data_IF_921384448873
#
_entry.id   IF_921384448873
#
_cell.length_a   1.000
_cell.length_b   1.000
_cell.length_c   1.000
_cell.angle_alpha   90.00
_cell.angle_beta   90.00
_cell.angle_gamma   90.00
#
_symmetry.space_group_name_H-M   'P 1'
#
loop_
_entity.id
_entity.type
_entity.pdbx_description
1 polymer ?
#
# COMPACT_ATOMS: atom_id res chain seq x y z
N UNK A 1 1.70 -10.39 16.59
CA UNK A 1 1.54 -9.28 15.09
C UNK A 1 1.67 -8.03 15.73
N UNK A 2 2.13 -7.14 16.02
CA UNK A 2 1.88 -5.66 16.30
C UNK A 2 3.23 -5.11 15.78
N UNK A 3 4.56 -5.53 15.82
CA UNK A 3 5.35 -4.95 14.86
C UNK A 3 5.18 -4.38 13.46
N UNK A 4 4.83 -5.47 12.81
CA UNK A 4 4.69 -5.54 11.50
C UNK A 4 3.51 -4.76 11.24
N UNK A 5 2.14 -4.62 12.28
CA UNK A 5 1.16 -3.69 12.15
C UNK A 5 1.39 -2.27 12.03
N UNK A 6 2.78 -2.16 13.19
CA UNK A 6 2.91 -0.33 12.87
C UNK A 6 4.20 -0.12 12.31
N UNK A 7 4.89 -0.95 10.98
CA UNK A 7 5.82 -0.75 10.42
C UNK A 7 5.18 -0.53 8.95
N UNK A 8 3.79 -0.69 9.00
CA UNK A 8 2.99 -0.89 7.30
C UNK A 8 2.43 0.45 7.42
N UNK A 9 1.40 0.39 8.57
CA UNK A 9 0.89 2.07 9.38
C UNK A 9 1.81 3.02 9.40
N UNK A 10 2.92 3.11 9.81
CA UNK A 10 4.01 4.19 9.64
C UNK A 10 4.36 3.99 7.94
N UNK A 11 4.80 3.57 7.14
CA UNK A 11 5.39 3.25 6.01
C UNK A 11 3.57 4.23 5.32
N UNK A 12 2.26 3.80 4.90
CA UNK A 12 1.92 4.51 4.62
C UNK A 12 1.30 5.97 5.46
N UNK A 13 1.15 6.27 6.41
CA UNK A 13 1.28 7.69 6.94
C UNK A 13 2.19 8.05 6.66
N UNK A 14 3.52 8.23 6.48
CA UNK A 14 4.86 8.52 6.24
C UNK A 14 4.63 8.78 4.46
N UNK A 15 4.44 7.69 3.60
CA UNK A 15 4.24 8.20 2.05
C UNK A 15 2.87 9.08 1.39
N UNK A 16 1.70 9.07 2.63
CA UNK A 16 0.10 9.79 2.65
C UNK A 16 1.13 11.31 2.96
N UNK A 17 1.41 11.48 4.07
CA UNK A 17 2.03 12.90 4.36
C UNK A 17 3.31 13.29 2.88
N UNK A 18 4.24 12.43 2.26
CA UNK A 18 5.04 12.58 0.98
C UNK A 18 4.05 13.17 0.22
N UNK A 19 2.82 13.19 -0.79
CA UNK A 19 2.26 13.02 -1.07
C UNK A 19 0.80 14.37 -1.23
N UNK A 20 0.84 14.94 -0.01
CA UNK A 20 0.19 15.72 0.69
C UNK A 20 1.29 17.10 0.50
N UNK A 21 2.48 16.57 0.69
CA UNK A 21 3.61 18.02 0.69
C UNK A 21 4.21 17.96 -0.60
N UNK A 22 3.24 18.97 -1.75
CA UNK A 22 3.25 18.99 -2.80
C UNK A 22 4.58 19.20 -3.54
N UNK A 23 4.70 17.97 -3.59
CA UNK A 23 6.38 17.58 -4.39
C UNK A 23 6.33 18.23 -5.94
N UNK A 24 7.17 18.82 -6.09
CA UNK A 24 7.12 19.68 -7.75
C UNK A 24 7.38 18.57 -8.69
N UNK A 25 8.23 17.16 -8.54
CA UNK A 25 8.76 16.32 -9.16
C UNK A 25 7.44 15.00 -9.01
N UNK A 26 6.67 15.26 -10.16
CA UNK A 26 5.78 14.12 -10.31
C UNK A 26 6.71 12.60 -10.47
N UNK A 27 7.61 12.44 -11.07
CA UNK A 27 8.69 11.18 -10.29
C UNK A 27 8.60 11.00 -8.65
N UNK A 28 8.39 12.17 -8.17
CA UNK A 28 8.60 11.67 -6.25
C UNK A 28 6.80 11.37 -5.93
N UNK A 29 6.08 11.66 -6.45
CA UNK A 29 4.89 11.68 -6.26
C UNK A 29 4.14 10.03 -6.34
N UNK A 30 4.99 9.72 -7.66
CA UNK A 30 4.74 7.93 -7.89
C UNK A 30 5.25 7.66 -7.54
N UNK A 31 6.37 7.62 -6.90
CA UNK A 31 7.39 6.68 -5.80
C UNK A 31 6.37 6.48 -4.66
N UNK A 32 5.83 7.76 -3.92
CA UNK A 32 5.03 7.64 -2.80
C UNK A 32 4.07 7.12 -3.30
N UNK A 33 3.08 7.15 -4.22
CA UNK A 33 1.91 6.39 -4.65
C UNK A 33 2.48 4.63 -4.52
N UNK A 34 3.55 4.46 -5.18
CA UNK A 34 4.25 3.17 -5.16
C UNK A 34 4.14 2.21 -4.06
N UNK A 35 4.93 3.03 -2.85
CA UNK A 35 4.72 3.07 -1.84
C UNK A 35 3.32 2.56 -0.51
N UNK A 36 2.97 3.54 -0.95
CA UNK A 36 1.14 3.26 -0.40
C UNK A 36 0.44 2.23 -1.06
N UNK A 37 0.84 2.19 -2.39
CA UNK A 37 0.14 0.57 -2.51
C UNK A 37 0.58 -0.59 -2.12
N UNK A 38 2.16 -0.74 -1.92
CA UNK A 38 2.81 -1.95 -1.57
C UNK A 38 2.45 -1.95 0.18
N UNK A 39 2.23 -0.92 0.94
CA UNK A 39 1.55 -1.18 2.55
C UNK A 39 0.54 -1.78 2.50
N UNK A 40 -0.27 -1.42 1.45
CA UNK A 40 -1.91 -1.69 1.77
C UNK A 40 -1.93 -2.99 0.94
N UNK A 41 -0.67 -3.59 0.17
CA UNK A 41 -0.78 -5.02 -0.34
C UNK A 41 -0.66 -5.59 0.92
N UNK A 42 0.36 -5.51 1.35
CA UNK A 42 1.26 -6.49 3.23
C UNK A 42 0.39 -6.37 4.09
N UNK A 43 -0.17 -5.09 3.96
CA UNK A 43 -1.37 -5.31 5.40
C UNK A 43 -2.72 -6.28 4.94
N UNK A 44 -3.31 -6.47 3.54
CA UNK A 44 -4.44 -7.27 3.01
C UNK A 44 -3.97 -8.62 2.89
N UNK A 45 -2.72 -9.15 2.78
CA UNK A 45 -2.03 -10.11 2.65
C UNK A 45 -2.01 -11.06 3.95
N UNK A 46 -1.22 -10.11 5.18
CA UNK A 46 -1.35 -10.73 5.92
C UNK A 46 -2.42 -11.02 6.97
N UNK A 47 -3.46 -9.90 6.81
CA UNK A 47 -4.79 -9.78 7.69
C UNK A 47 -5.67 -11.38 7.45
N UNK A 48 -5.45 -12.07 5.83
CA UNK A 48 -6.49 -13.36 5.85
C UNK A 48 -5.36 -14.20 6.69
N UNK A 49 -3.95 -14.19 6.73
CA UNK A 49 -3.34 -15.34 7.14
C UNK A 49 -3.42 -15.28 8.75
N UNK A 50 -3.61 -14.24 9.29
CA UNK A 50 -4.25 -14.22 10.75
C UNK A 50 -5.62 -14.63 11.07
N UNK A 51 -6.18 -14.43 10.34
CA UNK A 51 -7.89 -14.58 10.52
C UNK A 51 -8.63 -16.23 10.00
N UNK A 52 -7.22 -16.68 9.53
CA UNK A 52 -7.54 -17.86 8.32
C UNK A 52 -8.74 -18.40 7.65
N UNK A 53 -8.85 -16.83 6.48
CA UNK A 53 -9.68 -16.74 5.82
C UNK A 53 -9.34 -16.33 4.74
N UNK A 54 -9.15 -17.34 3.93
CA UNK A 54 -8.64 -17.19 2.51
C UNK A 54 -9.20 -16.21 0.97
N UNK A 55 -10.79 -16.33 1.42
CA UNK A 55 -11.04 -15.21 0.60
C UNK A 55 -10.82 -14.11 0.22
N UNK A 56 -9.88 -13.15 0.78
CA UNK A 56 -9.58 -11.81 0.59
C UNK A 56 -8.30 -12.10 0.34
N UNK A 57 -7.61 -12.97 -0.74
CA UNK A 57 -6.87 -12.87 -1.60
C UNK A 57 -6.65 -12.57 -3.03
N UNK A 58 -8.11 -12.39 -3.34
CA UNK A 58 -8.05 -11.67 -4.54
C UNK A 58 -7.70 -10.44 -4.94
N UNK A 59 -8.45 -9.90 -3.50
CA UNK A 59 -8.16 -7.90 -3.11
C UNK A 59 -6.96 -7.75 -3.78
N UNK A 60 -5.70 -8.15 -2.92
CA UNK A 60 -4.86 -6.93 -2.93
C UNK A 60 -4.21 -7.14 -4.20
N UNK A 61 -4.24 -8.46 -4.92
CA UNK A 61 -4.07 -8.50 -6.76
C UNK A 61 -4.73 -7.54 -7.53
N UNK A 62 -6.01 -7.38 -7.31
CA UNK A 62 -6.59 -6.35 -7.97
C UNK A 62 -6.63 -4.80 -7.62
N UNK A 63 -6.44 -4.90 -6.62
CA UNK A 63 -5.27 -3.19 -5.98
C UNK A 63 -3.92 -2.82 -6.92
N UNK A 64 -3.27 -4.09 -7.33
CA UNK A 64 -1.81 -3.53 -7.58
C UNK A 64 -2.19 -3.50 -9.23
N UNK A 65 -3.45 -4.38 -9.83
CA UNK A 65 -3.15 -4.35 -11.00
C UNK A 65 -4.18 -2.93 -11.89
N UNK A 66 -4.94 -2.49 -10.44
CA UNK A 66 -5.88 -1.16 -11.03
C UNK A 66 -4.72 0.06 -10.91
N UNK A 67 -4.11 -0.20 -10.19
CA UNK A 67 -2.60 1.14 -9.94
C UNK A 67 -1.87 0.69 -11.21
N UNK A 68 -1.05 -0.53 -11.50
CA UNK A 68 -0.13 -0.26 -12.78
C UNK A 68 -1.17 0.04 -14.15
N UNK A 69 -2.70 -0.04 -14.15
CA UNK A 69 -3.42 0.77 -15.03
C UNK A 69 -3.61 2.33 -15.47
N UNK A 70 -3.44 2.73 -13.70
CA UNK A 70 -3.69 4.18 -13.44
C UNK A 70 -2.20 5.04 -13.72
N UNK A 71 -1.02 4.41 -13.96
CA UNK A 71 0.01 4.86 -13.82
C UNK A 71 0.40 4.61 -15.61
N UNK A 72 -0.43 4.25 -16.58
CA UNK A 72 -0.42 4.20 -18.32
C UNK A 72 -0.95 5.37 -19.12
#
# INVERSE_FOLDING_TARGET
MSLLHLSFYSTFAISSLGLAFHRAHLISALLCLESIILSIYIALSTLPIENQTPSLTLMPILILAFSACEAG
#
